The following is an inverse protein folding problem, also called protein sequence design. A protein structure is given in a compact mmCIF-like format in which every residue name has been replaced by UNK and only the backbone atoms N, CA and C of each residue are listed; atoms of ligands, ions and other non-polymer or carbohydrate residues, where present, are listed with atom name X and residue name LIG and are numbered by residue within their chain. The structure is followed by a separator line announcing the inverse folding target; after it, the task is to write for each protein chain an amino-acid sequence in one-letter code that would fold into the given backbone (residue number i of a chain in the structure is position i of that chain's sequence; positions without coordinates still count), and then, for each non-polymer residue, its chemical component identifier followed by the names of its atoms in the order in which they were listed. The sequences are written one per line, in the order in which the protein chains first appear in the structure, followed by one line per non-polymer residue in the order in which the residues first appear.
data_IF_564691648869
#
_entry.id   IF_564691648869
#
_cell.length_a   1.000
_cell.length_b   1.000
_cell.length_c   1.000
_cell.angle_alpha   90.00
_cell.angle_beta   90.00
_cell.angle_gamma   90.00
#
_symmetry.space_group_name_H-M   'P 1'
#
loop_
_entity.id
_entity.type
_entity.pdbx_description
1 polymer ?
#
# COMPACT_ATOMS: atom_id res chain seq x y z
N UNK A 1 11.46 0.21 -4.01
CA UNK A 1 11.52 -0.84 -5.01
C UNK A 1 12.15 -0.42 -6.64
N UNK A 2 13.17 -1.16 -7.25
CA UNK A 2 14.00 -1.11 -8.24
C UNK A 2 13.79 -1.97 -9.00
N UNK A 3 12.93 -1.75 -10.01
CA UNK A 3 12.60 -2.20 -11.28
C UNK A 3 12.70 -1.80 -12.72
N UNK A 4 13.34 -2.77 -14.00
CA UNK A 4 13.22 -2.07 -15.27
C UNK A 4 11.66 -2.11 -15.72
N UNK A 5 11.47 -1.02 -16.40
CA UNK A 5 10.10 -0.66 -16.95
C UNK A 5 10.13 -0.93 -18.31
N UNK A 6 9.40 -1.77 -18.84
CA UNK A 6 9.07 -2.03 -20.63
C UNK A 6 8.47 -0.51 -21.22
N UNK A 7 7.57 0.74 -20.59
CA UNK A 7 6.80 1.92 -20.91
C UNK A 7 6.47 2.75 -19.70
N UNK A 8 6.38 3.65 -19.88
CA UNK A 8 5.95 4.82 -18.64
C UNK A 8 5.39 5.84 -19.31
N UNK A 9 3.98 6.38 -19.25
CA UNK A 9 3.70 7.31 -19.53
C UNK A 9 3.46 7.88 -18.50
N UNK A 10 3.78 9.39 -18.24
CA UNK A 10 3.38 10.65 -17.40
C UNK A 10 2.87 11.88 -18.02
N UNK A 11 2.26 12.68 -17.44
CA UNK A 11 2.16 14.03 -18.08
C UNK A 11 3.39 14.83 -17.67
N UNK A 12 3.88 15.71 -18.21
CA UNK A 12 4.78 16.51 -17.76
C UNK A 12 4.65 17.67 -17.33
N UNK A 13 5.70 18.22 -16.62
CA UNK A 13 5.11 19.55 -15.96
C UNK A 13 4.27 21.02 -16.69
N UNK A 14 4.44 20.66 -18.03
CA UNK A 14 3.95 21.91 -19.31
C UNK A 14 2.10 21.19 -19.34
N UNK A 15 2.02 19.88 -19.16
CA UNK A 15 1.18 19.36 -19.39
C UNK A 15 0.81 18.23 -20.71
N UNK A 16 2.68 17.93 -21.21
CA UNK A 16 2.17 17.22 -22.34
C UNK A 16 2.44 15.67 -21.75
N UNK A 17 2.02 14.58 -22.87
CA UNK A 17 2.19 13.15 -21.94
C UNK A 17 3.96 13.01 -22.80
N UNK A 18 4.43 12.65 -21.91
CA UNK A 18 5.79 12.21 -21.87
C UNK A 18 5.94 10.50 -21.90
N UNK A 19 6.60 9.87 -23.09
CA UNK A 19 6.58 8.08 -22.92
C UNK A 19 8.34 7.79 -22.48
N UNK A 20 8.37 7.08 -21.19
CA UNK A 20 9.90 6.32 -21.36
C UNK A 20 9.61 5.11 -21.65
N UNK A 21 10.82 4.58 -22.83
CA UNK A 21 10.66 3.03 -23.12
C UNK A 21 11.78 2.34 -22.15
N UNK A 22 11.89 1.26 -22.04
CA UNK A 22 13.09 0.22 -21.39
C UNK A 22 14.05 0.58 -20.49
N UNK A 23 13.61 1.96 -19.73
CA UNK A 23 13.93 2.62 -18.92
C UNK A 23 14.06 1.44 -16.93
N UNK A 24 15.09 1.87 -16.65
CA UNK A 24 15.21 1.42 -14.88
C UNK A 24 14.80 2.69 -14.26
N UNK A 25 14.11 1.91 -13.54
CA UNK A 25 13.48 2.83 -12.00
C UNK A 25 13.47 2.70 -10.71
N UNK A 26 13.35 3.10 -9.97
CA UNK A 26 13.08 3.44 -8.64
C UNK A 26 11.72 3.80 -8.14
N UNK A 27 10.52 2.68 -7.55
CA UNK A 27 9.85 3.22 -7.15
C UNK A 27 9.27 3.26 -5.53
N UNK A 28 9.24 4.90 -5.16
CA UNK A 28 9.20 4.97 -3.72
C UNK A 28 7.75 5.27 -3.63
N UNK A 29 7.19 5.90 -2.14
CA UNK A 29 6.05 6.24 -1.74
C UNK A 29 5.77 7.57 -2.23
N UNK A 30 6.52 8.86 -2.71
CA UNK A 30 6.23 9.71 -3.73
C UNK A 30 6.20 9.64 -4.76
N UNK A 31 6.85 8.53 -5.26
CA UNK A 31 6.58 8.72 -6.79
C UNK A 31 7.43 7.74 -7.67
N UNK A 32 8.12 7.95 -8.72
CA UNK A 32 9.15 7.03 -9.61
C UNK A 32 10.31 7.99 -9.92
N UNK A 33 11.53 7.77 -9.55
CA UNK A 33 12.68 7.99 -9.79
C UNK A 33 12.83 7.11 -11.22
N UNK A 34 13.04 8.40 -12.36
CA UNK A 34 13.60 7.61 -13.69
C UNK A 34 15.09 7.83 -13.96
N UNK A 35 15.89 6.73 -14.05
CA UNK A 35 17.02 7.10 -14.79
C UNK A 35 17.23 7.33 -16.36
N UNK A 36 17.35 8.95 -16.69
CA UNK A 36 17.59 9.20 -18.04
C UNK A 36 19.00 8.83 -18.40
N UNK A 37 20.16 8.98 -17.82
CA UNK A 37 21.69 9.29 -18.14
C UNK A 37 22.03 8.50 -17.00
N UNK A 38 23.43 8.65 -16.93
CA UNK A 38 24.19 8.15 -15.97
C UNK A 38 24.92 9.21 -15.10
N UNK A 39 24.19 10.43 -15.01
CA UNK A 39 24.29 11.60 -14.28
C UNK A 39 23.22 12.15 -13.79
N UNK A 40 21.77 11.77 -14.47
CA UNK A 40 20.86 12.74 -14.30
C UNK A 40 19.45 11.54 -13.64
N UNK A 41 18.81 11.69 -12.41
CA UNK A 41 17.58 11.50 -11.88
C UNK A 41 16.12 12.28 -11.96
N UNK A 42 15.24 11.12 -12.76
CA UNK A 42 13.99 12.39 -12.90
C UNK A 42 13.06 11.64 -11.26
N UNK A 43 12.65 12.42 -10.66
CA UNK A 43 11.33 12.50 -9.78
C UNK A 43 10.20 11.95 -10.56
N UNK A 44 9.11 11.62 -10.72
CA UNK A 44 7.79 11.93 -11.48
C UNK A 44 6.55 11.59 -10.34
N UNK A 45 6.01 12.26 -9.63
CA UNK A 45 4.57 12.32 -8.50
C UNK A 45 4.07 11.04 -9.46
N UNK A 46 3.61 10.17 -8.20
CA UNK A 46 2.20 9.18 -8.72
C UNK A 46 1.25 10.43 -9.47
N UNK A 47 1.13 11.38 -9.47
CA UNK A 47 -0.50 11.91 -9.78
C UNK A 47 -0.16 12.24 -11.37
N UNK A 48 1.27 12.04 -11.80
CA UNK A 48 1.59 12.72 -13.40
C UNK A 48 2.09 11.03 -13.79
N UNK A 49 1.79 9.82 -13.15
CA UNK A 49 2.06 8.59 -13.85
C UNK A 49 0.91 7.84 -13.92
N UNK A 50 0.99 7.87 -15.56
CA UNK A 50 -0.88 7.49 -16.10
C UNK A 50 -0.86 5.73 -15.96
N UNK A 51 0.51 5.48 -16.50
CA UNK A 51 0.50 3.92 -16.58
C UNK A 51 1.67 3.04 -16.26
N UNK A 52 2.13 2.37 -15.69
CA UNK A 52 3.47 1.65 -15.95
C UNK A 52 3.68 0.22 -16.45
N UNK A 53 4.39 -0.42 -17.49
CA UNK A 53 4.14 -1.21 -18.22
C UNK A 53 5.31 -1.96 -18.18
N UNK A 54 5.35 -3.35 -17.87
CA UNK A 54 6.06 -4.40 -17.66
C UNK A 54 5.72 -5.63 -18.71
N UNK A 55 6.93 -5.91 -19.56
CA UNK A 55 6.87 -7.17 -20.59
C UNK A 55 6.65 -8.42 -19.82
N UNK A 56 7.83 -8.28 -18.59
CA UNK A 56 7.98 -9.56 -17.80
C UNK A 56 6.80 -9.65 -16.60
N UNK A 57 5.77 -11.02 -16.82
CA UNK A 57 4.70 -11.32 -15.51
C UNK A 57 5.43 -11.40 -14.43
N UNK A 58 6.68 -11.74 -13.96
CA UNK A 58 7.11 -12.04 -12.81
C UNK A 58 7.17 -10.55 -11.93
N UNK A 59 8.14 -9.42 -12.74
CA UNK A 59 8.06 -8.34 -12.74
C UNK A 59 6.79 -7.62 -12.18
N UNK A 60 5.80 -7.93 -12.87
CA UNK A 60 4.61 -7.16 -12.08
C UNK A 60 3.83 -7.64 -11.26
N UNK A 61 4.21 -9.11 -11.31
CA UNK A 61 3.69 -9.79 -10.06
C UNK A 61 4.73 -9.71 -8.56
N UNK A 62 5.99 -9.51 -8.80
CA UNK A 62 6.97 -8.70 -7.68
C UNK A 62 5.84 -7.49 -7.30
N UNK A 63 6.08 -6.58 -8.16
CA UNK A 63 5.62 -5.38 -7.62
C UNK A 63 3.93 -4.98 -7.34
N UNK A 64 3.29 -5.76 -7.45
CA UNK A 64 2.04 -5.97 -6.88
C UNK A 64 2.03 -6.82 -5.85
N UNK A 65 2.62 -7.64 -5.07
CA UNK A 65 3.12 -8.69 -3.64
C UNK A 65 3.64 -7.46 -2.88
N UNK A 66 4.19 -6.36 -3.40
CA UNK A 66 5.09 -5.95 -2.33
C UNK A 66 4.11 -4.67 -2.33
N UNK A 67 3.50 -4.01 -2.96
CA UNK A 67 2.16 -2.74 -3.29
C UNK A 67 1.11 -3.57 -2.05
N UNK A 68 0.53 -4.89 -1.78
CA UNK A 68 -0.37 -5.17 -1.31
C UNK A 68 0.39 -5.18 0.23
N UNK A 69 1.83 -6.07 0.27
CA UNK A 69 2.33 -5.86 1.26
C UNK A 69 2.74 -4.28 2.33
N UNK A 70 3.11 -3.38 1.48
CA UNK A 70 3.20 -1.90 2.23
C UNK A 70 2.11 -1.61 2.85
N UNK A 71 0.56 -2.18 1.76
CA UNK A 71 -0.46 -1.53 2.21
C UNK A 71 -1.68 -2.58 3.88
N UNK A 72 -0.57 -4.05 3.58
CA UNK A 72 -1.11 -3.93 4.97
C UNK A 72 -0.26 -3.82 6.11
N UNK A 73 1.12 -3.21 5.84
CA UNK A 73 1.84 -2.94 7.20
C UNK A 73 1.41 -1.56 7.24
N UNK A 74 0.68 -0.60 7.09
CA UNK A 74 0.10 0.69 7.10
C UNK A 74 -1.23 0.26 7.79
N UNK A 75 -1.84 -0.85 7.35
CA UNK A 75 -3.27 -1.38 8.03
C UNK A 75 -2.65 -1.65 9.15
N UNK A 76 -1.90 -2.73 9.28
CA UNK A 76 -1.54 -3.32 10.76
C UNK A 76 -1.01 -1.73 11.69
N UNK A 77 0.03 -1.17 11.23
CA UNK A 77 0.31 0.02 11.93
C UNK A 77 -0.83 0.93 12.57
N UNK A 78 -1.86 0.99 11.86
CA UNK A 78 -2.73 1.85 12.67
C UNK A 78 -3.74 1.10 13.79
N UNK A 79 -3.65 -0.46 13.81
CA UNK A 79 -4.67 -0.85 14.54
C UNK A 79 -3.56 -1.72 16.05
N UNK A 80 -2.42 -1.38 15.68
CA UNK A 80 -1.54 -1.57 17.19
C UNK A 80 -1.39 -0.32 18.34
N UNK A 81 -1.98 1.02 17.32
CA UNK A 81 -2.47 1.85 18.26
C UNK A 81 -3.56 2.01 18.48
N UNK A 82 -4.63 0.96 18.46
CA UNK A 82 -5.74 0.55 19.23
C UNK A 82 -5.61 -0.42 20.21
N UNK A 83 -4.89 -0.20 21.01
CA UNK A 83 -4.21 -1.59 22.00
C UNK A 83 -5.70 -0.58 23.03
N UNK A 84 -6.77 -0.88 23.28
CA UNK A 84 -7.72 -0.98 24.20
C UNK A 84 -6.77 -0.82 25.56
N UNK A 85 -6.80 0.56 26.38
CA UNK A 85 -7.21 0.49 27.91
C UNK A 85 -8.55 -1.13 27.97
N UNK A 86 -7.31 -2.39 28.49
CA UNK A 86 -8.42 -3.13 29.35
C UNK A 86 -8.67 -2.48 30.53
N UNK A 87 -10.02 -1.90 30.53
CA UNK A 87 -10.76 -1.26 32.12
C UNK A 87 -11.26 -2.88 32.03
N UNK A 88 -10.99 -3.75 33.00
CA UNK A 88 -11.27 -4.66 33.52
C UNK A 88 -12.99 -5.08 33.26
N UNK A 89 -13.58 -5.52 32.39
CA UNK A 89 -14.89 -6.39 32.64
C UNK A 89 -15.11 -7.19 33.59
N UNK A 90 -15.24 -7.44 34.41
CA UNK A 90 -15.53 -8.51 35.79
C UNK A 90 -16.62 -9.60 34.89
N UNK A 91 -15.73 -10.96 34.82
CA UNK A 91 -16.46 -11.68 34.30
C UNK A 91 -17.80 -11.54 34.77
N UNK A 92 -19.27 -11.66 34.20
CA UNK A 92 -20.31 -11.86 34.40
C UNK A 92 -20.98 -13.38 34.62
N UNK A 93 -21.36 -13.41 36.31
CA UNK A 93 -21.63 -15.06 36.39
C UNK A 93 -22.87 -15.33 35.67
N UNK A 94 -22.47 -15.88 34.48
CA UNK A 94 -23.95 -16.15 33.89
C UNK A 94 -24.51 -17.36 34.45
N UNK A 95 -23.98 -18.28 35.09
CA UNK A 95 -24.49 -20.09 35.72
C UNK A 95 -24.81 -19.88 36.97
N UNK A 96 -25.60 -18.39 37.60
CA UNK A 96 -26.31 -19.07 38.96
C UNK A 96 -27.81 -20.16 38.86
N UNK A 97 -26.99 -21.23 38.91
CA UNK A 97 -28.66 -22.20 39.22
C UNK A 97 -30.09 -22.04 39.94
N UNK A 98 -29.64 -20.77 40.73
CA UNK A 98 -30.52 -20.00 41.49
C UNK A 98 -31.97 -19.14 40.66
N UNK A 99 -31.05 -18.74 40.12
CA UNK A 99 -32.36 -17.78 39.11
C UNK A 99 -32.72 -18.20 37.76
N UNK A 100 -33.98 -18.54 38.30
CA UNK A 100 -35.19 -18.93 37.26
C UNK A 100 -35.07 -17.93 36.48
N UNK A 101 -34.71 -17.82 34.77
CA UNK A 101 -35.29 -16.54 34.19
C UNK A 101 -36.24 -16.69 33.16
N UNK A 102 -37.60 -17.15 33.75
CA UNK A 102 -38.82 -17.68 33.29
C UNK A 102 -40.32 -17.14 34.68
N UNK A 103 -39.50 -16.61 35.63
CA UNK A 103 -40.54 -16.15 36.45
C UNK A 103 -40.57 -14.64 36.45
N UNK A 104 -41.64 -14.12 36.15
CA UNK A 104 -42.01 -12.44 36.07
C UNK A 104 -42.90 -12.50 36.87
N UNK A 105 -42.75 -11.47 38.04
CA UNK A 105 -43.61 -10.94 39.05
C UNK A 105 -44.51 -9.63 38.36
#
# INVERSE_FOLDING_TARGET
MQVKASTINIVSPDGTPKVFTDVQVLMSEWGIYIKEDENSLLLVTWEKVHSIEWSDVKVIQRVWAEAVLDTLEDMMEFDEDFDLEDEDEEPVKGDDPEVDPYKTE
#
